data_IF_004069245930
#
_entry.id   IF_004069245930
#
_cell.length_a   1.000
_cell.length_b   1.000
_cell.length_c   1.000
_cell.angle_alpha   90.00
_cell.angle_beta   90.00
_cell.angle_gamma   90.00
#
_symmetry.space_group_name_H-M   'P 1'
#
loop_
_entity.id
_entity.type
_entity.pdbx_description
1 polymer ?
#
# COMPACT_ATOMS: atom_id res chain seq x y z
N UNK A 1 -11.09 -13.48 -15.40
CA UNK A 1 -11.97 -12.73 -15.76
C UNK A 1 -11.75 -10.74 -15.70
N UNK A 2 -11.97 -10.22 -16.34
CA UNK A 2 -12.01 -8.57 -15.87
C UNK A 2 -12.33 -8.18 -14.85
N UNK A 3 -11.81 -7.08 -14.05
CA UNK A 3 -12.75 -6.58 -12.67
C UNK A 3 -13.96 -6.86 -12.80
N UNK A 4 -14.93 -6.59 -11.39
CA UNK A 4 -16.10 -6.44 -11.41
C UNK A 4 -16.85 -4.60 -12.20
N UNK A 5 -17.91 -4.73 -12.81
CA UNK A 5 -18.15 -3.10 -13.27
C UNK A 5 -18.33 -2.74 -11.88
N UNK A 6 -18.94 -2.90 -11.13
CA UNK A 6 -19.31 -2.45 -10.00
C UNK A 6 -17.85 -1.84 -9.48
N UNK A 7 -16.66 -2.62 -9.39
CA UNK A 7 -15.62 -1.85 -8.78
C UNK A 7 -15.16 -0.59 -9.55
N UNK A 8 -14.98 -0.91 -10.64
CA UNK A 8 -14.33 0.08 -12.08
C UNK A 8 -15.03 1.29 -12.02
N UNK A 9 -16.26 1.26 -11.84
CA UNK A 9 -17.23 2.55 -11.61
C UNK A 9 -16.89 3.12 -10.08
N UNK A 10 -16.80 2.59 -9.08
CA UNK A 10 -16.68 2.75 -7.96
C UNK A 10 -15.56 3.52 -7.69
N UNK A 11 -14.26 3.17 -8.51
CA UNK A 11 -12.70 3.51 -8.78
C UNK A 11 -12.61 5.01 -9.15
N UNK A 12 -13.68 4.69 -10.20
CA UNK A 12 -13.68 6.20 -11.34
C UNK A 12 -14.66 7.23 -10.66
N UNK A 13 -15.17 7.20 -10.23
CA UNK A 13 -16.23 7.53 -8.79
C UNK A 13 -15.16 8.56 -8.34
N UNK A 14 -14.49 7.47 -7.23
CA UNK A 14 -13.44 8.30 -6.40
C UNK A 14 -12.18 8.54 -6.93
N UNK A 15 -11.54 8.78 -8.28
CA UNK A 15 -10.92 9.63 -9.01
C UNK A 15 -11.39 10.85 -9.48
N UNK A 16 -12.69 10.69 -9.65
CA UNK A 16 -13.78 12.31 -9.91
C UNK A 16 -13.65 13.12 -8.66
N UNK A 17 -14.06 12.67 -8.08
CA UNK A 17 -13.94 13.05 -6.71
C UNK A 17 -12.38 13.62 -6.32
N UNK A 18 -11.35 12.86 -6.06
CA UNK A 18 -10.20 13.61 -6.03
C UNK A 18 -9.77 14.57 -6.96
N UNK A 19 -10.06 14.69 -8.19
CA UNK A 19 -9.84 15.60 -8.71
C UNK A 19 -9.68 16.85 -8.44
N UNK A 20 -11.59 16.94 -8.24
CA UNK A 20 -12.20 17.96 -8.32
C UNK A 20 -11.83 18.68 -6.81
N UNK A 21 -11.83 17.70 -5.52
CA UNK A 21 -11.21 18.24 -4.51
C UNK A 21 -9.50 18.85 -4.61
N UNK A 22 -8.62 17.87 -5.20
CA UNK A 22 -7.10 18.85 -5.60
C UNK A 22 -7.17 20.22 -6.50
N UNK A 23 -8.27 20.28 -7.35
CA UNK A 23 -8.40 21.67 -8.30
C UNK A 23 -9.15 22.39 -7.09
N UNK A 24 -10.14 22.02 -5.64
CA UNK A 24 -10.27 23.61 -5.08
C UNK A 24 -9.49 23.10 -4.45
N UNK A 25 -8.68 22.85 -3.73
CA UNK A 25 -7.72 22.81 -2.66
C UNK A 25 -6.46 23.85 -3.82
N UNK A 26 -6.23 23.23 -5.02
CA UNK A 26 -4.75 24.79 -5.39
C UNK A 26 -5.73 25.68 -5.46
N UNK A 27 -7.12 26.07 -5.85
CA UNK A 27 -7.73 27.40 -6.69
C UNK A 27 -7.84 27.82 -5.17
N UNK A 28 -8.17 27.25 -3.88
CA UNK A 28 -8.05 27.89 -2.53
C UNK A 28 -6.55 28.17 -1.92
N UNK A 29 -5.08 27.33 -2.34
CA UNK A 29 -4.27 27.68 -1.81
C UNK A 29 -3.19 28.82 -2.81
N UNK A 30 -3.94 29.01 -4.01
CA UNK A 30 -3.63 30.16 -4.77
C UNK A 30 -3.62 31.13 -4.23
N UNK A 31 -4.46 31.46 -3.51
CA UNK A 31 -4.60 32.92 -2.57
C UNK A 31 -3.80 32.87 -1.31
N UNK A 32 -3.14 32.02 -0.95
CA UNK A 32 -1.79 31.94 0.10
C UNK A 32 -1.10 33.24 -0.10
N UNK A 33 -0.55 34.33 1.29
CA UNK A 33 -0.16 34.70 0.85
C UNK A 33 1.25 34.72 2.33
N UNK A 34 2.45 35.87 2.09
CA UNK A 34 3.74 35.80 2.94
C UNK A 34 3.44 35.12 4.19
N UNK A 35 2.28 35.84 5.28
CA UNK A 35 1.44 35.50 6.52
C UNK A 35 0.88 34.14 5.98
N UNK A 36 1.45 33.46 6.38
CA UNK A 36 0.87 31.74 5.98
C UNK A 36 -0.30 31.06 6.70
N UNK A 37 -0.30 31.88 8.62
CA UNK A 37 -1.50 31.54 9.32
C UNK A 37 -3.01 32.06 9.05
N UNK A 38 -2.29 33.57 8.87
CA UNK A 38 -3.65 34.71 8.35
C UNK A 38 -4.12 34.19 7.20
N UNK A 39 -3.79 34.10 6.18
CA UNK A 39 -4.24 33.52 4.72
C UNK A 39 -5.18 31.94 4.95
N UNK A 40 -4.25 31.45 5.50
CA UNK A 40 -4.74 29.96 5.82
C UNK A 40 -6.16 30.28 6.30
N UNK A 41 -6.20 31.05 7.34
CA UNK A 41 -7.64 31.02 8.08
C UNK A 41 -8.73 31.55 7.21
N UNK A 42 -8.39 32.31 6.18
CA UNK A 42 -9.34 32.69 5.24
C UNK A 42 -9.73 31.94 4.01
N UNK A 43 -8.66 30.81 4.39
CA UNK A 43 -9.23 29.60 3.01
C UNK A 43 -9.63 28.46 3.71
N UNK A 44 -9.12 28.16 4.79
CA UNK A 44 -9.49 26.78 5.59
C UNK A 44 -10.88 26.37 5.60
N UNK A 45 -11.75 27.14 5.98
CA UNK A 45 -13.28 26.86 6.20
C UNK A 45 -13.93 26.65 5.11
N UNK A 46 -13.61 27.02 3.86
CA UNK A 46 -14.54 26.80 2.58
C UNK A 46 -13.53 25.30 2.03
N UNK A 47 -12.51 25.28 1.88
CA UNK A 47 -11.53 24.07 1.67
C UNK A 47 -11.63 22.77 2.62
N UNK A 48 -12.22 23.04 3.75
CA UNK A 48 -12.97 21.92 4.71
C UNK A 48 -13.92 21.38 4.75
N UNK A 49 -15.04 22.47 4.10
CA UNK A 49 -16.22 22.23 3.82
C UNK A 49 -16.29 21.16 2.30
N UNK A 50 -15.53 21.51 1.38
CA UNK A 50 -15.39 20.79 0.40
C UNK A 50 -14.94 19.68 0.29
N UNK A 51 -14.26 19.08 1.65
CA UNK A 51 -13.03 18.08 1.86
C UNK A 51 -14.16 17.25 2.66
N UNK A 52 -14.97 17.63 3.38
CA UNK A 52 -15.89 16.79 4.22
C UNK A 52 -17.24 16.63 3.34
N UNK A 53 -17.59 17.14 2.70
CA UNK A 53 -18.58 17.21 1.53
C UNK A 53 -18.16 15.82 0.63
N UNK A 54 -16.46 16.12 0.35
CA UNK A 54 -16.34 15.17 -1.06
C UNK A 54 -16.32 13.81 -0.38
N UNK A 55 -15.66 13.59 1.48
CA UNK A 55 -16.01 12.41 1.86
C UNK A 55 -16.95 11.80 2.58
N UNK A 56 -18.18 12.65 2.59
CA UNK A 56 -19.38 11.99 2.56
C UNK A 56 -19.77 11.62 1.44
N UNK A 57 -19.25 12.24 0.60
CA UNK A 57 -19.97 11.71 -1.25
C UNK A 57 -19.17 10.28 -1.33
N UNK A 58 -17.76 10.05 -1.21
CA UNK A 58 -17.30 8.95 -1.30
C UNK A 58 -17.51 7.52 -0.51
N UNK A 59 -18.14 7.95 0.90
CA UNK A 59 -18.88 6.87 1.65
C UNK A 59 -20.17 7.02 1.29
N UNK A 60 -21.27 7.35 0.12
CA UNK A 60 -22.42 7.53 0.23
C UNK A 60 -22.14 6.43 -1.15
N UNK A 61 -21.27 6.55 -1.66
CA UNK A 61 -21.02 5.66 -3.46
C UNK A 61 -20.36 4.17 -2.71
N UNK A 62 -19.80 4.22 -1.59
CA UNK A 62 -19.67 2.97 -0.92
C UNK A 62 -20.74 2.27 -0.76
N UNK A 63 -22.07 2.74 0.06
CA UNK A 63 -23.54 2.20 0.46
C UNK A 63 -23.68 1.48 -1.00
N UNK A 64 -23.42 2.35 -2.03
CA UNK A 64 -24.28 1.91 -3.48
C UNK A 64 -23.59 0.55 -4.14
N UNK A 65 -22.15 0.64 -4.18
CA UNK A 65 -20.91 -0.36 -4.85
C UNK A 65 -21.25 -1.40 -4.16
N UNK A 66 -21.38 -1.81 -2.75
CA UNK A 66 -20.97 -3.11 -2.17
C UNK A 66 -22.56 -4.07 -2.46
N UNK A 67 -23.48 -3.30 -2.82
CA UNK A 67 -24.53 -4.41 -2.83
C UNK A 67 -24.48 -4.68 -4.48
N UNK A 68 -24.12 -3.80 -5.54
CA UNK A 68 -24.01 -3.50 -6.47
C UNK A 68 -23.06 -4.59 -7.23
N UNK A 69 -21.93 -4.76 -6.75
CA UNK A 69 -21.20 -5.63 -6.87
C UNK A 69 -21.27 -6.90 -6.12
N UNK A 70 -21.63 -6.98 -5.27
CA UNK A 70 -22.27 -8.35 -4.68
C UNK A 70 -23.62 -9.00 -5.53
N UNK A 71 -24.37 -8.21 -6.22
CA UNK A 71 -25.44 -8.66 -7.04
C UNK A 71 -24.65 -9.26 -8.68
N UNK A 72 -24.01 -8.41 -9.14
CA UNK A 72 -22.96 -8.77 -10.41
C UNK A 72 -21.69 -10.33 -10.07
N UNK A 73 -21.77 -10.57 -9.15
CA UNK A 73 -21.13 -11.47 -8.30
C UNK A 73 -21.62 -12.95 -7.94
N UNK A 74 -23.08 -12.82 -7.73
CA UNK A 74 -23.92 -13.73 -7.44
C UNK A 74 -23.47 -14.21 -6.19
N UNK A 75 -23.00 -12.90 -5.22
CA UNK A 75 -22.59 -13.19 -3.77
C UNK A 75 -24.05 -12.96 -2.80
N UNK A 76 -24.24 -14.04 -1.49
CA UNK A 76 -25.10 -13.17 -1.00
C UNK A 76 -24.62 -12.45 -0.21
N UNK A 77 -25.93 -11.43 0.12
CA UNK A 77 -26.76 -10.03 0.58
C UNK A 77 -26.74 -9.91 1.57
N UNK A 78 -26.87 -10.55 2.87
CA UNK A 78 -27.59 -10.39 3.84
C UNK A 78 -27.03 -9.47 4.65
N UNK A 79 -26.96 -7.90 4.83
CA UNK A 79 -26.21 -7.00 5.70
C UNK A 79 -27.27 -7.14 6.83
N UNK A 80 -26.76 -6.57 8.21
CA UNK A 80 -26.85 -6.55 9.54
C UNK A 80 -27.60 -4.71 9.24
N UNK A 81 -27.23 -4.16 8.56
CA UNK A 81 -27.79 -2.49 8.62
C UNK A 81 -27.61 -1.80 7.78
N UNK A 82 -27.45 -0.35 7.82
CA UNK A 82 -26.98 0.31 6.78
C UNK A 82 -26.15 1.53 6.74
N UNK A 83 -24.94 1.40 6.44
CA UNK A 83 -23.67 2.65 6.74
C UNK A 83 -24.83 3.87 7.05
N UNK A 84 -24.11 4.69 7.44
CA UNK A 84 -24.35 6.36 7.84
C UNK A 84 -23.31 7.21 7.19
N UNK A 85 -23.40 7.48 5.86
CA UNK A 85 -22.18 8.09 5.06
C UNK A 85 -21.68 9.59 5.88
N UNK A 86 -22.51 10.30 6.33
CA UNK A 86 -21.58 11.86 7.20
C UNK A 86 -20.86 10.79 8.41
N UNK A 87 -20.86 9.79 9.22
CA UNK A 87 -20.00 9.41 10.12
C UNK A 87 -18.56 9.22 9.42
N UNK A 88 -18.61 8.77 8.33
CA UNK A 88 -17.14 8.62 7.74
C UNK A 88 -16.53 10.14 7.19
N UNK A 89 -17.20 11.45 7.55
CA UNK A 89 -16.61 12.69 6.97
C UNK A 89 -16.28 13.66 8.27
N UNK A 90 -15.75 14.43 8.30
CA UNK A 90 -14.55 15.05 9.21
C UNK A 90 -13.96 15.09 9.45
N UNK A 91 -13.40 13.74 9.43
CA UNK A 91 -11.91 12.67 10.19
C UNK A 91 -10.75 12.49 9.36
N UNK A 92 -9.77 12.28 9.56
CA UNK A 92 -8.73 12.08 8.77
C UNK A 92 -8.35 10.65 8.99
N UNK A 93 -7.83 9.58 8.15
CA UNK A 93 -7.65 8.40 8.34
C UNK A 93 -6.40 8.33 9.53
N UNK A 94 -6.01 9.19 10.13
CA UNK A 94 -4.81 9.22 11.37
C UNK A 94 -5.41 9.48 12.54
N UNK A 95 -7.06 9.35 12.33
CA UNK A 95 -8.15 9.89 13.71
C UNK A 95 -7.91 11.37 13.78
N UNK A 96 -7.05 12.54 13.29
CA UNK A 96 -7.81 13.67 13.69
C UNK A 96 -8.10 14.16 12.28
N UNK A 97 -9.22 15.61 13.28
CA UNK A 97 -10.31 16.39 12.72
C UNK A 97 -9.68 16.91 11.07
N UNK A 98 -10.46 16.90 10.07
CA UNK A 98 -9.74 17.44 8.57
C UNK A 98 -9.20 18.12 8.76
N UNK A 99 -9.53 19.61 9.50
CA UNK A 99 -8.67 20.70 9.42
C UNK A 99 -7.39 20.88 10.27
N UNK A 100 -7.35 19.76 10.65
CA UNK A 100 -6.17 19.78 11.72
C UNK A 100 -4.70 19.41 10.53
N UNK A 101 -5.48 18.12 9.79
CA UNK A 101 -4.68 17.83 8.79
C UNK A 101 -4.41 18.54 7.46
N UNK A 102 -4.94 18.93 7.37
CA UNK A 102 -5.38 19.89 5.96
C UNK A 102 -3.58 21.39 6.59
N UNK A 103 -4.26 21.41 7.57
CA UNK A 103 -3.14 22.66 8.31
C UNK A 103 -1.64 22.43 8.38
N UNK A 104 -1.33 20.52 7.80
CA UNK A 104 -0.03 20.02 7.77
C UNK A 104 0.60 20.68 6.74
N UNK A 105 -0.49 21.41 5.47
CA UNK A 105 0.41 22.35 4.55
C UNK A 105 1.31 23.32 4.79
N UNK A 106 0.63 24.11 5.92
CA UNK A 106 1.31 25.54 6.39
C UNK A 106 2.14 24.97 7.12
N UNK A 107 2.25 24.52 7.66
CA UNK A 107 3.67 23.34 8.69
C UNK A 107 4.70 23.08 7.80
N UNK A 108 4.30 22.47 6.61
CA UNK A 108 5.35 22.56 5.56
C UNK A 108 6.03 23.51 4.82
N UNK A 109 5.02 24.97 4.59
CA UNK A 109 5.18 26.24 4.04
C UNK A 109 6.20 26.46 4.83
N UNK A 110 6.28 26.65 6.59
CA UNK A 110 6.90 27.28 7.52
C UNK A 110 8.25 26.30 7.21
N UNK A 111 8.29 25.42 7.29
CA UNK A 111 9.78 24.73 7.58
C UNK A 111 10.35 24.78 6.13
N UNK A 112 10.16 24.61 5.29
CA UNK A 112 10.37 25.42 3.97
C UNK A 112 11.21 26.33 4.04
N UNK A 113 10.64 27.45 4.78
CA UNK A 113 10.69 29.23 4.65
C UNK A 113 11.82 28.77 5.68
N UNK A 114 11.91 28.01 6.65
CA UNK A 114 13.14 27.79 7.49
C UNK A 114 14.37 26.96 6.98
N UNK A 115 14.29 26.31 5.85
CA UNK A 115 15.05 25.67 5.61
C UNK A 115 15.28 24.55 6.26
N UNK A 116 14.37 23.92 6.48
CA UNK A 116 14.21 22.09 7.16
C UNK A 116 13.81 21.28 5.73
N UNK A 117 14.21 20.11 6.07
CA UNK A 117 14.30 19.29 5.01
C UNK A 117 13.52 18.23 5.22
N UNK A 118 12.30 17.63 4.98
CA UNK A 118 11.16 16.39 5.94
C UNK A 118 11.60 15.71 4.44
N UNK A 119 11.56 14.34 5.78
CA UNK A 119 11.27 13.04 4.56
C UNK A 119 10.31 12.28 6.03
N UNK A 120 9.09 11.81 5.05
CA UNK A 120 8.08 11.18 5.76
C UNK A 120 7.44 11.84 6.85
N UNK A 121 7.62 13.08 7.32
CA UNK A 121 7.04 14.03 7.79
C UNK A 121 8.11 14.75 9.24
N UNK A 122 9.05 14.29 9.00
CA UNK A 122 10.00 14.17 10.51
C UNK A 122 11.28 14.86 9.31
N UNK A 123 11.93 15.83 10.24
CA UNK A 123 13.08 16.97 9.92
C UNK A 123 14.52 16.05 9.73
N UNK A 124 14.86 15.82 8.78
CA UNK A 124 15.81 15.06 8.30
C UNK A 124 17.88 15.67 8.78
N UNK A 125 17.29 17.28 8.09
CA UNK A 125 18.21 17.98 7.90
C UNK A 125 17.94 19.40 7.69
N UNK A 126 18.93 20.22 7.41
CA UNK A 126 18.34 21.79 7.44
C UNK A 126 19.54 22.25 6.47
N UNK A 127 19.14 23.35 5.19
CA UNK A 127 19.47 23.92 3.93
C UNK A 127 19.08 25.38 4.28
N UNK A 128 20.07 26.43 3.42
CA UNK A 128 19.39 27.77 3.47
C UNK A 128 18.28 27.93 3.05
N UNK A 129 16.97 28.86 3.50
CA UNK A 129 15.70 29.05 3.80
C UNK A 129 15.17 29.50 2.46
N UNK A 130 13.94 29.24 2.39
CA UNK A 130 13.63 29.06 0.51
C UNK A 130 12.87 30.71 0.70
N UNK A 131 12.51 31.09 -0.21
CA UNK A 131 11.80 32.40 -0.47
C UNK A 131 10.21 32.20 0.02
N UNK A 132 9.21 32.84 0.43
CA UNK A 132 8.04 32.66 0.30
C UNK A 132 7.35 32.00 -0.84
N UNK A 133 7.26 31.89 -1.66
CA UNK A 133 6.88 31.75 -3.29
C UNK A 133 7.48 30.59 -3.00
N UNK A 134 8.65 29.96 -3.20
CA UNK A 134 9.03 28.36 -2.69
C UNK A 134 8.38 27.59 -1.98
N UNK A 135 8.56 28.82 -0.82
CA UNK A 135 8.16 27.51 0.14
C UNK A 135 6.50 27.34 0.15
N UNK A 136 5.46 28.20 -0.23
CA UNK A 136 3.99 28.24 -0.43
C UNK A 136 3.99 26.86 -1.76
N UNK A 137 4.85 26.89 -3.18
CA UNK A 137 5.32 25.81 -3.32
C UNK A 137 5.36 24.21 -2.97
N UNK A 138 5.85 24.08 -1.91
CA UNK A 138 5.82 23.01 -0.92
C UNK A 138 4.82 22.99 -0.65
N UNK A 139 4.39 23.91 0.39
CA UNK A 139 2.83 23.46 0.64
C UNK A 139 2.13 23.28 0.29
N UNK A 140 1.80 23.85 -1.05
CA UNK A 140 0.90 23.09 -1.88
C UNK A 140 0.90 21.88 -2.31
N UNK A 141 2.27 21.19 -2.71
CA UNK A 141 2.32 20.15 -2.87
C UNK A 141 2.24 19.16 -1.85
N UNK A 142 2.52 20.11 -0.66
CA UNK A 142 2.20 18.44 0.53
C UNK A 142 0.24 18.50 0.45
N UNK A 143 -0.56 19.67 0.37
CA UNK A 143 -2.19 19.75 0.40
C UNK A 143 -2.22 19.21 -0.90
N UNK A 144 -1.84 18.87 -2.07
CA UNK A 144 -2.53 17.95 -3.45
C UNK A 144 -2.35 16.79 -2.32
N UNK A 145 -0.59 16.62 -2.34
CA UNK A 145 -1.05 14.54 -1.77
C UNK A 145 -1.67 14.45 -0.94
N UNK A 146 -2.11 15.34 0.21
CA UNK A 146 -3.07 15.11 1.26
C UNK A 146 -4.86 14.82 0.80
N UNK A 147 -4.70 15.84 0.45
CA UNK A 147 -6.32 16.23 -0.31
C UNK A 147 -6.66 15.15 -1.73
N UNK A 148 -5.28 14.61 -2.40
CA UNK A 148 -5.39 13.51 -3.58
C UNK A 148 -5.85 11.82 -2.18
N UNK A 149 -5.93 11.18 -1.30
CA UNK A 149 -5.96 10.97 -0.58
C UNK A 149 -7.62 10.49 0.29
N UNK A 150 -7.98 12.18 0.58
CA UNK A 150 -8.83 12.13 1.32
C UNK A 150 -10.56 11.37 0.93
N UNK A 151 -10.83 11.53 0.06
CA UNK A 151 -12.09 10.74 -0.97
C UNK A 151 -11.84 9.08 -0.45
N UNK A 152 -10.17 8.52 -1.32
CA UNK A 152 -10.77 7.08 -1.04
C UNK A 152 -10.21 6.49 -0.20
N UNK A 153 -9.77 7.23 0.81
CA UNK A 153 -9.72 6.83 2.89
C UNK A 153 -10.99 7.06 3.33
N UNK A 154 -11.90 7.94 2.90
CA UNK A 154 -12.93 7.83 3.20
C UNK A 154 -14.33 6.48 2.94
N UNK A 155 -14.11 6.66 1.29
CA UNK A 155 -14.59 5.35 0.69
C UNK A 155 -14.36 4.26 0.83
N UNK A 156 -12.91 3.38 1.24
CA UNK A 156 -12.52 2.49 2.17
C UNK A 156 -12.87 2.13 3.11
N UNK A 157 -13.05 3.14 4.35
CA UNK A 157 -13.19 2.98 4.97
C UNK A 157 -15.03 2.58 5.48
N UNK A 158 -15.83 2.94 4.55
CA UNK A 158 -17.25 2.58 4.15
C UNK A 158 -17.02 1.84 3.44
N UNK A 159 -16.50 0.95 2.48
CA UNK A 159 -16.11 -0.08 2.30
C UNK A 159 -16.27 -1.01 3.54
N UNK A 160 -15.07 -0.56 4.24
CA UNK A 160 -14.56 -2.05 5.42
C UNK A 160 -16.05 -2.10 6.52
N UNK A 161 -16.68 -0.85 6.22
CA UNK A 161 -17.83 -1.12 7.23
C UNK A 161 -19.09 -1.88 6.64
N UNK A 162 -18.86 -1.82 5.34
CA UNK A 162 -19.85 -2.78 4.47
C UNK A 162 -19.76 -4.11 4.15
N UNK A 163 -18.45 -4.40 4.37
CA UNK A 163 -17.93 -5.62 4.43
C UNK A 163 -18.31 -6.34 6.07
N UNK A 164 -17.79 -5.59 7.18
CA UNK A 164 -18.55 -6.06 8.69
C UNK A 164 -19.13 -6.32 9.40
N UNK A 165 -20.42 -5.52 8.29
CA UNK A 165 -22.28 -6.11 8.43
C UNK A 165 -22.71 -7.21 7.79
N UNK A 166 -21.95 -7.75 7.00
CA UNK A 166 -21.98 -8.63 6.16
C UNK A 166 -20.91 -9.78 6.66
N UNK A 167 -21.93 -11.21 7.48
CA UNK A 167 -21.59 -12.15 8.04
C UNK A 167 -20.96 -13.21 7.28
N UNK A 168 -19.48 -13.78 7.47
CA UNK A 168 -18.83 -14.67 6.13
C UNK A 168 -18.58 -13.87 5.18
N UNK A 169 -18.54 -12.60 5.11
CA UNK A 169 -17.93 -11.98 4.14
C UNK A 169 -16.15 -10.90 4.54
N UNK A 170 -15.24 -11.51 3.38
CA UNK A 170 -13.99 -10.84 3.54
C UNK A 170 -13.97 -9.69 2.31
N UNK A 171 -12.28 -9.59 2.00
CA UNK A 171 -12.20 -8.54 0.76
C UNK A 171 -10.82 -8.96 -0.16
N UNK A 172 -10.77 -8.90 -1.09
CA UNK A 172 -9.66 -9.32 -2.21
C UNK A 172 -9.22 -7.29 -2.42
N UNK A 173 -8.01 -7.77 -2.49
CA UNK A 173 -6.93 -6.05 -3.07
C UNK A 173 -7.27 -6.26 -4.14
N UNK A 174 -7.42 -5.18 -4.87
CA UNK A 174 -7.51 -4.69 -6.20
C UNK A 174 -6.57 -3.97 -6.29
N UNK A 175 -5.27 -3.78 -6.92
CA UNK A 175 -4.55 -2.35 -7.03
C UNK A 175 -5.20 -1.61 -8.11
N UNK A 176 -5.12 -1.00 -8.14
CA UNK A 176 -5.15 0.02 -9.86
C UNK A 176 -4.03 0.57 -9.81
N UNK A 177 -3.69 0.01 -11.24
CA UNK A 177 -2.35 0.25 -12.03
C UNK A 177 -2.17 1.44 -12.73
N UNK A 178 -1.14 2.08 -13.17
CA UNK A 178 0.16 1.42 -12.43
C UNK A 178 0.56 1.93 -11.01
N UNK A 179 1.08 0.86 -9.92
CA UNK A 179 0.90 0.83 -8.64
C UNK A 179 1.90 0.45 -8.01
N UNK A 180 2.74 0.89 -6.67
CA UNK A 180 3.63 0.47 -6.23
C UNK A 180 4.46 -1.17 -6.07
N UNK A 181 5.64 -1.39 -6.00
CA UNK A 181 5.78 -2.80 -5.71
C UNK A 181 5.06 -3.53 -4.06
N UNK A 182 4.80 -2.55 -3.29
CA UNK A 182 4.64 -3.12 -2.36
C UNK A 182 2.77 -3.20 -2.21
N UNK A 183 1.73 -2.77 -3.07
CA UNK A 183 0.81 -2.58 -3.46
C UNK A 183 1.22 -4.08 -4.26
N UNK A 184 1.41 -3.99 -5.06
CA UNK A 184 1.26 -4.79 -6.42
C UNK A 184 1.40 -6.81 -5.84
N UNK A 185 2.32 -7.09 -4.79
CA UNK A 185 2.42 -7.93 -4.64
C UNK A 185 1.29 -8.58 -3.06
N UNK A 186 0.79 -7.54 -3.00
CA UNK A 186 -0.40 -7.73 -2.46
C UNK A 186 -1.93 -8.23 -3.13
N UNK A 187 -1.95 -8.17 -4.47
CA UNK A 187 -3.00 -7.67 -5.18
C UNK A 187 -3.78 -9.02 -5.48
N UNK A 188 -4.65 -9.49 -5.55
CA UNK A 188 -5.73 -10.88 -5.38
C UNK A 188 -5.68 -11.45 -4.23
N UNK A 189 -4.63 -11.34 -3.31
CA UNK A 189 -4.91 -11.57 -1.73
C UNK A 189 -6.46 -11.24 -1.34
N UNK A 190 -6.59 -12.53 -0.75
CA UNK A 190 -8.05 -12.44 0.08
C UNK A 190 -7.41 -11.94 1.56
N UNK A 191 -8.38 -11.18 2.43
CA UNK A 191 -8.07 -10.95 3.45
C UNK A 191 -9.87 -10.74 4.17
N UNK A 192 -9.59 -10.91 5.52
CA UNK A 192 -10.97 -11.26 6.58
C UNK A 192 -11.13 -10.19 6.84
N UNK A 193 -12.67 -9.97 6.99
CA UNK A 193 -13.42 -8.42 7.30
C UNK A 193 -12.51 -7.62 8.22
N UNK A 194 -11.65 -8.45 9.26
CA UNK A 194 -10.75 -8.20 10.61
C UNK A 194 -9.65 -7.29 10.11
N UNK A 195 -9.34 -7.69 8.98
CA UNK A 195 -8.12 -7.26 8.33
C UNK A 195 -7.49 -5.78 7.92
N UNK A 196 -7.19 -5.27 8.72
CA UNK A 196 -6.93 -3.82 8.27
C UNK A 196 -6.65 -3.43 6.98
N UNK A 197 -6.81 -2.86 6.11
CA UNK A 197 -6.72 -2.64 4.92
C UNK A 197 -4.94 -1.50 5.00
N UNK A 198 -3.93 -1.99 4.71
CA UNK A 198 -2.08 -1.70 4.35
C UNK A 198 -1.86 -0.84 3.47
N UNK A 199 -2.07 0.67 3.84
CA UNK A 199 -1.57 1.59 2.82
C UNK A 199 -0.73 2.71 2.74
N UNK A 200 -0.05 3.23 2.30
CA UNK A 200 1.41 3.76 1.76
C UNK A 200 0.64 5.65 1.35
N UNK A 201 1.27 6.51 1.36
CA UNK A 201 1.03 7.68 1.27
C UNK A 201 0.57 7.64 -0.43
N UNK A 202 -0.40 8.51 -1.15
CA UNK A 202 -0.85 8.34 -2.55
C UNK A 202 -1.20 6.69 -2.91
N UNK A 203 -1.47 5.89 -1.88
CA UNK A 203 -2.00 4.82 -2.15
C UNK A 203 -3.69 4.27 -2.49
N UNK A 204 -3.83 4.60 -4.08
CA UNK A 204 -5.70 4.25 -4.58
C UNK A 204 -6.03 3.31 -4.56
N UNK A 205 -5.00 1.60 -3.89
CA UNK A 205 -6.42 0.33 -4.12
C UNK A 205 -7.03 0.66 -3.19
N UNK A 206 -7.96 -0.39 -3.84
CA UNK A 206 -9.50 -0.35 -3.22
C UNK A 206 -9.86 -2.27 -2.36
N UNK A 207 -10.81 -2.49 -1.99
CA UNK A 207 -11.42 -3.26 -1.30
C UNK A 207 -12.24 -3.84 -2.58
N UNK A 208 -12.12 -5.33 -2.49
CA UNK A 208 -13.17 -5.57 -3.35
C UNK A 208 -13.95 -7.12 -2.35
N UNK A 209 -15.04 -6.78 -2.32
CA UNK A 209 -15.93 -7.23 -1.02
C UNK A 209 -15.89 -8.92 -1.43
N UNK A 210 -15.79 -9.63 -1.15
CA UNK A 210 -15.49 -11.33 -1.85
C UNK A 210 -15.71 -12.58 -0.36
N UNK A 211 -16.37 -13.31 -0.35
CA UNK A 211 -17.16 -14.43 0.43
C UNK A 211 -15.95 -15.12 0.54
N UNK A 212 -15.20 -15.55 -0.21
CA UNK A 212 -14.26 -16.26 -0.55
C UNK A 212 -13.09 -15.83 -1.31
N UNK A 213 -11.90 -16.83 -1.65
CA UNK A 213 -10.64 -16.28 -2.62
C UNK A 213 -11.32 -16.34 -4.06
N UNK A 214 -12.05 -15.25 -4.83
CA UNK A 214 -12.47 -15.31 -5.89
C UNK A 214 -11.17 -14.67 -6.72
N UNK A 215 -9.63 -15.09 -6.76
CA UNK A 215 -9.01 -14.29 -7.30
C UNK A 215 -8.37 -14.93 -8.68
N UNK A 216 -8.68 -13.66 -9.79
CA UNK A 216 -8.51 -14.51 -11.15
C UNK A 216 -8.72 -13.23 -12.61
N UNK A 217 -8.10 -12.00 -11.68
CA UNK A 217 -8.35 -11.45 -12.50
C UNK A 217 -6.39 -10.45 -12.52
N UNK A 218 -6.15 -9.55 -14.14
CA UNK A 218 -4.72 -8.72 -13.94
C UNK A 218 -4.55 -7.96 -12.53
N UNK A 219 -5.36 -7.20 -12.14
CA UNK A 219 -5.38 -6.48 -10.86
C UNK A 219 -5.53 -7.06 -9.32
N UNK A 220 -5.43 -8.31 -9.91
CA UNK A 220 -5.03 -9.46 -8.76
C UNK A 220 -4.06 -10.25 -8.88
N UNK A 221 -3.56 -9.98 -10.11
CA UNK A 221 -2.00 -10.76 -10.45
C UNK A 221 -0.87 -9.84 -10.22
N UNK A 222 0.25 -10.29 -8.96
CA UNK A 222 0.82 -9.65 -8.76
C UNK A 222 2.16 -10.10 -10.03
N UNK A 223 1.92 -10.87 -11.11
CA UNK A 223 3.17 -11.30 -11.79
C UNK A 223 2.50 -10.29 -13.24
N UNK A 224 1.11 -10.96 -13.74
CA UNK A 224 0.63 -9.96 -14.56
C UNK A 224 0.90 -8.69 -14.58
N UNK A 225 0.90 -7.92 -13.25
CA UNK A 225 1.35 -6.63 -13.20
C UNK A 225 2.95 -6.32 -13.69
N UNK A 226 3.65 -7.34 -13.14
CA UNK A 226 5.25 -7.43 -13.37
C UNK A 226 5.10 -6.83 -14.98
N UNK A 227 4.87 -8.47 -15.77
CA UNK A 227 5.06 -8.60 -17.23
C UNK A 227 4.95 -7.34 -17.95
N UNK A 228 3.39 -6.64 -17.58
CA UNK A 228 2.99 -5.62 -18.82
C UNK A 228 3.44 -3.96 -17.67
N UNK A 229 4.39 -4.12 -17.12
CA UNK A 229 5.77 -2.63 -16.48
C UNK A 229 4.62 -2.11 -15.73
N UNK A 230 3.33 -2.49 -14.95
CA UNK A 230 2.74 -1.60 -14.26
C UNK A 230 2.79 -1.45 -12.82
N UNK A 231 4.36 -1.79 -12.68
CA UNK A 231 4.40 -2.03 -10.99
C UNK A 231 5.91 -0.88 -10.78
N UNK A 232 5.63 0.32 -10.30
CA UNK A 232 6.42 1.70 -10.04
C UNK A 232 7.32 1.25 -8.75
N UNK A 233 8.47 1.73 -8.29
CA UNK A 233 8.85 2.04 -7.55
C UNK A 233 10.26 0.55 -7.34
N UNK A 234 10.47 -0.33 -8.39
CA UNK A 234 11.70 -1.16 -7.94
C UNK A 234 12.62 -0.34 -8.53
N UNK A 235 14.08 -0.45 -8.04
CA UNK A 235 15.23 -0.53 -8.26
C UNK A 235 15.78 -1.05 -9.20
N UNK A 236 17.00 -0.80 -9.26
CA UNK A 236 17.64 -1.36 -10.66
C UNK A 236 18.08 -2.55 -10.16
N UNK A 237 18.37 -2.93 -9.35
CA UNK A 237 18.99 -4.31 -9.18
C UNK A 237 17.57 -5.28 -8.95
N UNK A 238 16.61 -4.60 -8.03
CA UNK A 238 15.19 -5.35 -8.15
C UNK A 238 14.99 -5.75 -9.08
N UNK A 239 14.76 -5.24 -10.24
CA UNK A 239 14.39 -4.99 -11.86
C UNK A 239 15.62 -6.06 -12.51
N UNK A 240 16.27 -6.48 -12.34
CA UNK A 240 17.59 -7.14 -12.92
C UNK A 240 16.68 -8.82 -12.57
N UNK A 241 17.24 -8.57 -10.96
CA UNK A 241 16.89 -10.04 -10.21
C UNK A 241 15.65 -10.67 -10.71
N UNK A 242 14.39 -9.83 -11.30
CA UNK A 242 13.18 -9.93 -11.48
C UNK A 242 13.38 -10.88 -13.45
N UNK A 243 14.07 -10.29 -13.59
CA UNK A 243 14.69 -10.43 -15.11
C UNK A 243 15.30 -11.95 -15.04
N UNK A 244 16.01 -11.97 -13.84
CA UNK A 244 17.02 -13.37 -13.98
C UNK A 244 15.88 -14.63 -12.96
N UNK A 245 14.53 -14.08 -13.38
CA UNK A 245 13.37 -14.79 -12.61
C UNK A 245 13.46 -15.27 -10.77
N UNK A 246 14.02 -14.07 -10.31
CA UNK A 246 13.88 -14.13 -8.55
C UNK A 246 12.33 -13.83 -8.62
N UNK A 247 11.65 -14.00 -7.57
CA UNK A 247 10.63 -14.25 -7.02
C UNK A 247 9.62 -12.99 -6.35
N UNK A 248 8.79 -12.21 -7.10
CA UNK A 248 8.48 -10.96 -7.15
C UNK A 248 7.88 -10.72 -5.05
N UNK A 249 7.53 -11.41 -4.99
CA UNK A 249 7.42 -11.54 -3.36
C UNK A 249 9.07 -11.08 -2.43
N UNK A 250 9.71 -12.08 -2.79
CA UNK A 250 11.14 -11.99 -1.85
C UNK A 250 11.92 -11.00 -2.57
N UNK A 251 11.78 -10.33 -3.65
CA UNK A 251 12.47 -9.15 -4.01
C UNK A 251 11.71 -8.13 -3.24
N UNK A 252 10.26 -7.93 -3.53
CA UNK A 252 9.76 -6.90 -2.89
C UNK A 252 10.11 -6.79 -1.23
N UNK A 253 9.79 -7.76 -0.47
CA UNK A 253 10.12 -7.77 0.94
C UNK A 253 11.51 -7.57 1.23
N UNK A 254 12.67 -7.78 0.45
CA UNK A 254 13.82 -7.47 0.87
C UNK A 254 14.24 -6.37 0.95
N UNK A 255 13.19 -5.29 0.86
CA UNK A 255 13.16 -4.24 1.26
C UNK A 255 13.12 -3.29 2.83
N UNK A 256 12.39 -4.33 3.55
CA UNK A 256 12.26 -4.52 4.79
C UNK A 256 13.34 -4.66 5.38
N UNK A 257 13.72 -4.28 6.48
CA UNK A 257 14.85 -4.82 7.54
C UNK A 257 16.42 -4.32 6.93
N UNK A 258 16.29 -3.52 5.77
CA UNK A 258 17.53 -3.34 4.92
C UNK A 258 18.85 -2.14 5.78
N UNK A 259 19.85 -2.75 6.07
CA UNK A 259 20.98 -2.40 6.43
C UNK A 259 22.55 -2.09 5.25
N UNK A 260 23.15 -1.71 5.72
CA UNK A 260 24.47 -1.43 5.14
C UNK A 260 25.42 -2.15 6.36
N UNK A 261 26.15 -3.22 5.42
CA UNK A 261 27.37 -3.98 5.56
C UNK A 261 28.64 -3.87 4.37
N UNK A 262 30.07 -4.74 4.93
CA UNK A 262 30.76 -4.63 4.66
C UNK A 262 31.22 -6.49 4.05
N UNK A 263 30.84 -7.26 2.88
CA UNK A 263 31.01 -8.22 2.13
C UNK A 263 32.35 -8.21 1.02
N UNK A 264 33.58 -8.89 1.05
CA UNK A 264 34.54 -8.98 0.09
C UNK A 264 34.99 -7.42 0.05
N UNK A 265 34.93 -7.12 1.14
CA UNK A 265 35.89 -5.29 1.37
C UNK A 265 34.72 -4.18 0.17
N UNK A 266 33.77 -4.51 0.36
CA UNK A 266 32.94 -3.65 -0.44
C UNK A 266 31.69 -3.27 0.00
N UNK A 267 31.39 -1.95 0.31
CA UNK A 267 29.96 -1.85 1.01
C UNK A 267 28.73 -2.28 0.50
N UNK A 268 28.10 -2.74 1.03
CA UNK A 268 26.99 -3.19 -0.38
C UNK A 268 25.59 -3.45 1.22
N UNK A 269 24.33 -3.64 0.08
CA UNK A 269 22.95 -3.69 1.28
C UNK A 269 22.52 -5.00 1.59
N UNK A 270 22.19 -5.64 2.63
CA UNK A 270 22.01 -6.54 3.17
C UNK A 270 20.63 -6.42 3.94
N UNK A 271 19.43 -7.28 3.88
CA UNK A 271 18.33 -7.96 4.82
C UNK A 271 18.35 -8.56 5.67
N UNK A 272 17.69 -8.15 6.56
CA UNK A 272 17.38 -9.10 7.77
C UNK A 272 15.82 -10.07 7.42
N UNK A 273 15.56 -9.38 6.36
CA UNK A 273 13.80 -10.24 6.14
C UNK A 273 14.02 -11.96 5.70
N UNK A 274 13.39 -12.36 6.47
CA UNK A 274 12.96 -14.16 6.65
C UNK A 274 14.67 -14.67 6.54
N UNK A 275 15.17 -14.22 7.42
CA UNK A 275 16.41 -14.30 7.35
C UNK A 275 16.42 -15.37 9.18
N UNK A 276 15.04 -15.59 9.33
CA UNK A 276 14.79 -16.35 11.43
C UNK A 276 13.97 -17.77 10.51
N UNK A 277 13.82 -18.55 11.90
CA UNK A 277 13.07 -19.68 11.35
C UNK A 277 12.40 -19.98 10.70
N UNK A 278 11.66 -18.97 10.47
CA UNK A 278 10.01 -19.36 9.66
C UNK A 278 10.17 -19.36 8.55
N UNK A 279 11.25 -18.13 8.24
CA UNK A 279 12.08 -17.74 6.62
C UNK A 279 13.27 -19.00 6.39
N UNK A 280 13.68 -18.15 5.49
CA UNK A 280 14.88 -18.94 4.80
C UNK A 280 16.20 -19.03 5.58
N UNK A 281 16.54 -18.73 7.16
CA UNK A 281 17.24 -18.80 7.84
C UNK A 281 18.33 -20.32 8.02
N UNK A 282 16.92 -21.32 8.10
CA UNK A 282 17.43 -22.73 7.96
C UNK A 282 18.60 -22.72 6.83
N UNK A 283 17.75 -22.45 5.66
CA UNK A 283 18.68 -22.89 3.74
C UNK A 283 20.05 -21.50 4.29
N UNK A 284 19.89 -20.63 4.86
CA UNK A 284 21.08 -19.42 4.77
C UNK A 284 22.30 -20.17 5.50
N UNK A 285 22.19 -20.76 6.60
CA UNK A 285 23.11 -21.37 7.60
C UNK A 285 22.74 -21.42 8.93
N UNK A 286 23.84 -20.97 10.25
CA UNK A 286 23.66 -21.56 11.34
C UNK A 286 22.52 -20.64 12.37
N UNK A 287 21.91 -21.18 12.88
CA UNK A 287 20.53 -20.24 13.66
C UNK A 287 21.10 -19.58 14.50
N UNK A 288 21.35 -18.92 15.47
CA UNK A 288 21.25 -18.13 16.65
C UNK A 288 20.12 -17.64 17.11
N UNK A 289 19.95 -17.77 18.78
CA UNK A 289 19.18 -16.37 19.38
C UNK A 289 19.47 -15.79 20.39
N UNK A 290 19.46 -14.40 19.43
CA UNK A 290 19.65 -13.16 20.50
C UNK A 290 18.49 -13.14 21.43
N UNK A 291 19.26 -12.84 23.07
CA UNK A 291 18.23 -12.15 24.37
C UNK A 291 17.30 -11.11 23.50
N UNK A 292 16.02 -11.62 24.00
CA UNK A 292 15.04 -11.11 24.04
C UNK A 292 14.20 -11.07 22.22
N UNK A 293 15.11 -11.59 21.95
CA UNK A 293 14.02 -12.46 20.56
C UNK A 293 13.29 -13.23 20.45
N UNK A 294 12.04 -13.92 19.93
CA UNK A 294 11.18 -14.84 19.80
C UNK A 294 11.72 -15.52 19.10
N UNK A 295 12.06 -15.80 18.07
CA UNK A 295 12.56 -16.51 16.49
C UNK A 295 14.12 -16.60 16.83
N UNK A 296 14.88 -18.10 16.44
CA UNK A 296 16.14 -18.01 15.52
C UNK A 296 16.37 -17.67 14.60
N UNK A 297 17.44 -16.74 14.57
CA UNK A 297 18.19 -15.72 12.74
C UNK A 297 19.13 -16.32 12.78
N UNK A 298 19.28 -16.70 11.19
CA UNK A 298 20.65 -17.10 10.67
C UNK A 298 21.52 -16.23 11.32
N UNK A 299 22.64 -16.41 11.00
CA UNK A 299 24.41 -15.53 11.39
C UNK A 299 24.67 -15.34 9.99
N UNK A 300 24.26 -15.82 8.98
CA UNK A 300 24.62 -15.52 7.80
C UNK A 300 24.28 -14.77 7.19
N UNK A 301 24.63 -13.06 6.55
CA UNK A 301 24.49 -12.10 5.39
C UNK A 301 23.67 -12.60 4.43
N UNK A 302 22.39 -12.05 4.40
CA UNK A 302 21.08 -12.29 3.75
C UNK A 302 21.12 -11.23 2.37
N UNK A 303 22.07 -10.90 1.56
CA UNK A 303 21.85 -10.01 0.46
C UNK A 303 20.58 -9.57 0.01
N UNK A 304 20.69 -8.20 -0.43
CA UNK A 304 19.02 -7.83 -1.25
C UNK A 304 19.99 -7.63 -2.37
N UNK A 305 18.57 -7.67 -3.65
CA UNK A 305 18.98 -7.78 -4.95
C UNK A 305 20.09 -6.93 -5.24
N UNK A 306 20.21 -5.91 -5.19
CA UNK A 306 21.07 -4.41 -5.35
C UNK A 306 22.23 -4.85 -4.66
N UNK A 307 22.37 -5.36 -3.27
CA UNK A 307 24.06 -5.90 -2.46
C UNK A 307 24.46 -7.11 -3.66
N UNK A 308 23.62 -7.99 -4.16
CA UNK A 308 24.08 -8.68 -5.19
C UNK A 308 24.89 -8.48 -6.24
N UNK A 309 24.02 -7.49 -6.91
CA UNK A 309 24.89 -7.03 -8.03
C UNK A 309 25.57 -6.28 -8.13
N UNK A 310 25.80 -5.66 -6.58
CA UNK A 310 27.07 -4.97 -6.17
C UNK A 310 28.75 -5.55 -6.30
N UNK A 311 28.62 -6.89 -6.02
CA UNK A 311 29.78 -7.58 -5.49
C UNK A 311 29.53 -9.25 -6.68
N UNK A 312 28.56 -9.32 -7.17
CA UNK A 312 28.43 -10.45 -8.41
C UNK A 312 29.60 -9.79 -9.42
N UNK A 313 30.61 -11.00 -10.08
CA UNK A 313 31.49 -11.03 -10.73
C UNK A 313 31.39 -11.04 -11.96
N UNK A 314 30.45 -11.80 -12.59
CA UNK A 314 29.37 -11.91 -13.41
C UNK A 314 27.73 -12.19 -14.12
N UNK A 315 27.45 -12.60 -14.42
CA UNK A 315 25.85 -13.04 -14.58
C UNK A 315 25.90 -14.22 -13.46
N UNK A 316 26.75 -15.47 -14.60
CA UNK A 316 26.48 -16.68 -13.69
C UNK A 316 26.75 -16.82 -12.33
N UNK A 317 27.59 -15.42 -11.53
CA UNK A 317 27.98 -15.43 -10.27
C UNK A 317 26.37 -14.43 -9.37
N UNK A 318 25.94 -13.69 -10.17
CA UNK A 318 24.92 -13.10 -9.88
C UNK A 318 23.62 -14.27 -9.40
N UNK A 319 23.20 -15.09 -10.72
CA UNK A 319 22.33 -16.30 -10.15
C UNK A 319 22.77 -17.25 -9.36
N UNK A 320 23.77 -17.25 -9.08
CA UNK A 320 24.63 -18.16 -8.25
C UNK A 320 24.15 -17.72 -6.43
N UNK A 321 24.31 -16.40 -6.72
CA UNK A 321 23.96 -15.08 -5.44
C UNK A 321 22.57 -15.11 -4.92
N UNK A 322 21.82 -15.02 -6.10
CA UNK A 322 20.30 -14.81 -6.24
C UNK A 322 19.75 -16.12 -5.46
N UNK A 323 20.47 -17.48 -5.69
CA UNK A 323 19.97 -18.95 -5.82
C UNK A 323 20.52 -18.79 -3.76
N UNK A 324 21.92 -18.09 -3.85
CA UNK A 324 22.14 -18.34 -2.40
C UNK A 324 21.06 -17.62 -1.20
N UNK A 325 20.78 -16.72 -1.97
CA UNK A 325 20.18 -15.79 -0.88
C UNK A 325 18.42 -16.01 -1.46
N UNK A 326 18.30 -17.16 -1.69
CA UNK A 326 16.94 -17.45 -2.34
C UNK A 326 16.17 -16.59 -3.11
N UNK A 327 16.11 -15.54 -3.38
CA UNK A 327 15.77 -14.77 -4.27
C UNK A 327 14.54 -15.87 -5.78
N UNK A 328 15.62 -16.43 -6.16
CA UNK A 328 15.63 -17.67 -7.06
C UNK A 328 15.31 -18.76 -6.45
N UNK A 329 13.93 -19.70 -6.48
CA UNK A 329 13.35 -20.98 -6.05
C UNK A 329 13.81 -21.68 -7.73
N UNK A 330 14.00 -23.25 -7.17
CA UNK A 330 13.55 -23.54 -8.63
C UNK A 330 12.38 -24.28 -8.76
N UNK A 331 12.07 -23.46 -10.01
CA UNK A 331 10.68 -23.26 -10.70
C UNK A 331 9.87 -24.51 -10.30
N UNK A 332 10.56 -25.72 -10.63
CA UNK A 332 9.46 -26.92 -10.12
C UNK A 332 8.65 -26.55 -8.40
N UNK A 333 9.65 -26.11 -7.74
CA UNK A 333 9.30 -26.02 -6.51
C UNK A 333 8.40 -25.29 -6.16
N UNK A 334 8.25 -23.90 -6.93
CA UNK A 334 7.46 -22.81 -6.68
C UNK A 334 5.96 -23.08 -7.39
N UNK A 335 5.89 -23.65 -8.37
CA UNK A 335 4.78 -24.46 -8.83
C UNK A 335 3.98 -25.53 -7.99
N UNK A 336 4.73 -26.39 -7.15
CA UNK A 336 4.53 -27.06 -6.55
C UNK A 336 4.03 -26.21 -4.84
N UNK A 337 4.58 -25.58 -4.55
CA UNK A 337 4.31 -24.82 -3.24
C UNK A 337 3.24 -24.01 -3.30
N UNK A 338 2.95 -23.42 -4.54
CA UNK A 338 1.54 -22.42 -4.86
C UNK A 338 0.61 -23.17 -5.34
N UNK A 339 0.65 -24.62 -5.66
CA UNK A 339 -0.71 -25.80 -5.95
C UNK A 339 -0.85 -25.82 -4.34
N UNK A 340 0.13 -26.19 -3.75
CA UNK A 340 0.16 -27.27 -2.30
C UNK A 340 -0.43 -25.90 -1.35
N UNK A 341 -0.35 -24.38 -1.56
CA UNK A 341 -1.02 -23.22 -0.89
C UNK A 341 -2.42 -22.90 -1.45
N UNK A 342 -2.86 -23.69 -2.51
CA UNK A 342 -3.97 -23.14 -2.99
C UNK A 342 -5.09 -23.99 -2.34
N UNK A 343 -4.27 -25.64 -2.69
CA UNK A 343 -4.98 -26.73 -1.96
C UNK A 343 -5.25 -26.72 -0.48
N UNK A 344 -4.26 -26.10 0.16
CA UNK A 344 -4.89 -25.91 1.77
C UNK A 344 -5.68 -24.91 1.98
N UNK A 345 -5.71 -23.79 0.99
CA UNK A 345 -6.81 -23.06 1.59
C UNK A 345 -8.20 -23.11 0.82
N UNK A 346 -8.08 -23.75 -0.25
CA UNK A 346 -9.77 -25.01 -0.41
C UNK A 346 -9.79 -25.85 0.58
N UNK A 347 -8.86 -26.78 1.09
CA UNK A 347 -9.46 -27.50 2.15
C UNK A 347 -9.80 -26.75 3.52
N UNK A 348 -8.80 -25.58 3.79
CA UNK A 348 -9.76 -24.82 4.87
C UNK A 348 -11.00 -23.96 4.71
N UNK A 349 -11.55 -23.52 3.49
CA UNK A 349 -12.65 -22.99 2.97
C UNK A 349 -13.77 -24.48 2.75
N UNK A 350 -13.45 -25.38 2.44
CA UNK A 350 -14.33 -26.34 2.75
C UNK A 350 -14.57 -26.85 4.12
N UNK A 351 -13.51 -26.94 5.25
CA UNK A 351 -13.92 -27.42 6.12
C UNK A 351 -14.41 -26.50 7.23
N UNK A 352 -14.97 -25.30 6.81
CA UNK A 352 -15.38 -23.97 7.56
C UNK A 352 -17.35 -24.59 6.64
N UNK A 353 -17.67 -24.75 5.53
CA UNK A 353 -18.75 -25.09 5.21
C UNK A 353 -19.67 -26.16 5.26
N UNK A 354 -18.73 -27.37 6.06
CA UNK A 354 -19.46 -28.23 7.00
C UNK A 354 -19.32 -27.91 8.50
N UNK A 355 -19.29 -26.62 8.84
CA UNK A 355 -19.68 -26.50 10.12
C UNK A 355 -21.07 -26.11 10.40
N UNK A 356 -21.97 -26.07 11.28
CA UNK A 356 -23.03 -26.20 10.95
C UNK A 356 -23.28 -24.60 11.96
N UNK A 357 -24.23 -24.01 11.58
CA UNK A 357 -24.25 -22.43 11.67
C UNK A 357 -24.76 -22.59 13.55
N UNK A 358 -23.69 -21.97 14.21
CA UNK A 358 -24.43 -21.57 15.62
C UNK A 358 -25.31 -20.18 15.55
#
# INVERSE_FOLDING_TARGET
MPPPEAAQDFYRTLQRLQLVLVAAGRRAWARMGPEFDTSWEQIAPALVTVAVATQQRAAAEAASYVPALLAETDQPDEPAGAIVPRAFAGTAADGRPLGSLLYGAVVQAKLARQGAITRDGDVTSYTPGRGVQDALAIGGRWLDGTLATVATDAGRQAVGTEIAQRRGMGWVRMVNPPCCSRCAILAGRWYRWSDGFKRHKRCDCTHIPAAEDRAGDFRTDPQALLDNGLVNGLSEGQRRALADGADFARVVNADRGMYTTTVAGRLVRATTEATTTRGIGRDLGELTKAPGERYRRSTAIRLTPEGIYQVAASQDDAIRLLRANAYITDRAAVDAANVAARRARDAYGAARADQPAL
#
